data_IF_457736818007
#
_entry.id   IF_457736818007
#
_cell.length_a   1.000
_cell.length_b   1.000
_cell.length_c   1.000
_cell.angle_alpha   90.00
_cell.angle_beta   90.00
_cell.angle_gamma   90.00
#
_symmetry.space_group_name_H-M   'P 1'
#
loop_
_entity.id
_entity.type
_entity.pdbx_description
1 polymer ?
#
# COMPACT_ATOMS: atom_id res chain seq x y z
N UNK A 1 -2.94 -14.92 -18.84
CA UNK A 1 -2.40 -13.35 -19.57
C UNK A 1 -1.39 -13.24 -18.83
N UNK A 2 -0.09 -12.36 -18.99
CA UNK A 2 1.00 -12.22 -18.28
C UNK A 2 0.81 -10.88 -17.72
N UNK A 3 0.96 -10.46 -16.32
CA UNK A 3 0.91 -9.47 -15.29
C UNK A 3 2.20 -8.33 -16.09
N UNK A 4 0.95 -7.23 -16.19
CA UNK A 4 1.95 -5.86 -16.57
C UNK A 4 2.26 -5.47 -15.70
N UNK A 5 3.60 -5.43 -15.26
CA UNK A 5 3.87 -3.98 -13.75
C UNK A 5 4.50 -2.99 -14.70
N UNK A 6 4.09 -2.20 -13.82
CA UNK A 6 4.53 -0.49 -14.15
C UNK A 6 5.16 -0.01 -12.80
N UNK A 7 5.73 1.02 -12.62
CA UNK A 7 6.79 1.43 -11.91
C UNK A 7 5.45 2.30 -10.72
N UNK A 8 5.93 2.32 -9.28
CA UNK A 8 5.14 3.29 -8.92
C UNK A 8 6.28 4.56 -7.90
N UNK A 9 6.27 6.38 -8.12
CA UNK A 9 7.00 6.94 -7.07
C UNK A 9 6.75 6.85 -5.59
N UNK A 10 7.08 6.16 -4.92
CA UNK A 10 7.58 6.07 -3.13
C UNK A 10 8.23 6.78 -2.47
N UNK A 11 8.49 7.64 -1.79
CA UNK A 11 9.35 8.26 -0.96
C UNK A 11 10.01 6.93 -0.38
N UNK A 12 11.88 7.37 -0.16
CA UNK A 12 12.28 6.68 0.09
C UNK A 12 11.82 6.55 1.92
N UNK A 13 11.18 7.40 2.86
CA UNK A 13 10.13 7.59 4.27
C UNK A 13 9.16 6.08 3.80
N UNK A 14 8.23 6.24 3.03
CA UNK A 14 7.17 5.69 3.01
C UNK A 14 7.79 3.95 2.41
N UNK A 15 8.72 3.82 1.69
CA UNK A 15 9.42 2.56 1.33
C UNK A 15 9.93 1.66 2.94
N UNK A 16 10.35 2.52 3.61
CA UNK A 16 11.10 2.04 4.81
C UNK A 16 9.89 2.02 5.34
N UNK A 17 8.99 2.36 5.51
CA UNK A 17 7.76 2.13 6.66
C UNK A 17 6.79 0.27 5.95
N UNK A 18 6.86 0.41 5.09
CA UNK A 18 6.55 -0.65 4.18
C UNK A 18 7.41 -1.87 4.17
N UNK A 19 9.18 -2.15 3.83
CA UNK A 19 9.58 -2.77 4.59
C UNK A 19 9.73 -2.99 5.81
N UNK A 20 9.26 -2.20 6.79
CA UNK A 20 9.25 -2.84 8.60
C UNK A 20 7.82 -3.47 8.78
N UNK A 21 6.86 -3.34 8.08
CA UNK A 21 5.35 -4.29 8.02
C UNK A 21 5.79 -5.12 7.14
N UNK A 22 6.45 -5.70 5.81
CA UNK A 22 6.70 -7.02 5.35
C UNK A 22 8.06 -7.71 6.35
N UNK A 23 8.69 -7.46 7.16
CA UNK A 23 9.42 -7.82 8.20
C UNK A 23 8.60 -8.55 9.29
N UNK A 24 8.06 -7.53 9.53
CA UNK A 24 6.90 -7.81 10.70
C UNK A 24 5.96 -9.17 10.34
N UNK A 25 5.41 -9.12 9.33
CA UNK A 25 4.84 -10.28 8.38
C UNK A 25 5.36 -11.58 8.49
N UNK A 26 6.64 -11.12 7.57
CA UNK A 26 7.48 -12.13 7.44
C UNK A 26 7.94 -13.12 8.88
N UNK A 27 7.91 -12.20 10.12
CA UNK A 27 8.66 -12.63 11.20
C UNK A 27 7.40 -13.71 11.82
N UNK A 28 6.19 -13.54 11.84
CA UNK A 28 4.68 -13.71 12.11
C UNK A 28 4.73 -14.94 11.53
N UNK A 29 4.29 -15.07 10.18
CA UNK A 29 4.29 -16.05 9.68
C UNK A 29 5.13 -16.98 8.69
N UNK A 30 5.91 -16.64 9.18
CA UNK A 30 7.60 -17.64 8.85
C UNK A 30 7.92 -17.83 7.35
N UNK A 31 7.17 -16.48 6.60
CA UNK A 31 7.33 -16.85 5.30
C UNK A 31 8.21 -15.69 4.73
N UNK A 32 8.93 -15.38 3.50
CA UNK A 32 8.90 -14.32 3.13
C UNK A 32 8.28 -13.23 2.12
N UNK A 33 7.93 -12.27 2.56
CA UNK A 33 7.31 -11.07 2.94
C UNK A 33 7.82 -10.00 1.85
N UNK A 34 7.52 -9.24 0.51
CA UNK A 34 8.61 -8.16 0.70
C UNK A 34 7.26 -6.76 0.83
N UNK A 35 8.12 -5.40 0.64
CA UNK A 35 7.20 -4.23 1.14
C UNK A 35 6.08 -4.12 -0.21
N UNK A 36 6.47 -5.13 -1.81
CA UNK A 36 5.75 -4.49 -2.81
C UNK A 36 4.12 -5.42 -2.60
N UNK A 37 4.57 -6.89 -1.57
CA UNK A 37 3.16 -7.66 -1.81
C UNK A 37 2.62 -6.58 -0.43
N UNK A 38 3.11 -6.20 0.09
CA UNK A 38 2.41 -5.42 1.27
C UNK A 38 1.61 -3.75 0.56
N UNK A 39 2.29 -3.53 -0.21
CA UNK A 39 1.91 -2.24 -0.69
C UNK A 39 0.84 -2.79 -2.51
N UNK A 40 0.95 -3.97 -2.61
CA UNK A 40 -0.31 -4.59 -3.76
C UNK A 40 -1.22 -5.07 -3.05
N UNK A 41 -1.05 -5.28 -1.63
CA UNK A 41 -1.99 -5.96 -0.58
C UNK A 41 -3.29 -5.00 -0.47
N UNK A 42 -2.49 -3.69 0.00
CA UNK A 42 -3.28 -2.62 0.23
C UNK A 42 -3.87 -1.84 -1.05
N UNK A 43 -3.32 -1.39 -2.26
CA UNK A 43 -4.20 -1.89 -3.62
C UNK A 43 -5.45 -2.59 -3.92
N UNK A 44 -5.29 -3.81 -3.57
CA UNK A 44 -6.16 -4.82 -4.12
C UNK A 44 -7.68 -4.68 -2.84
N UNK A 45 -7.43 -4.61 -1.55
CA UNK A 45 -8.15 -4.49 -0.43
C UNK A 45 -8.31 -3.50 -0.33
N UNK A 46 -7.89 -2.08 -0.26
CA UNK A 46 -8.22 -0.84 0.62
C UNK A 46 -8.77 0.22 -0.26
N UNK A 47 -8.72 0.14 -2.02
CA UNK A 47 -8.81 1.14 -2.82
C UNK A 47 -10.33 1.76 -2.43
N UNK A 48 -10.72 0.93 -2.37
CA UNK A 48 -12.49 1.96 -2.43
C UNK A 48 -12.87 2.60 -1.24
N UNK A 49 -12.14 2.12 0.36
CA UNK A 49 -11.78 2.94 1.32
C UNK A 49 -10.99 4.51 0.60
N UNK A 50 -9.77 4.28 0.27
CA UNK A 50 -9.25 4.84 -0.19
C UNK A 50 -9.67 6.05 -0.99
N UNK A 51 -10.45 5.63 -2.07
CA UNK A 51 -11.70 6.65 -3.07
C UNK A 51 -12.39 7.23 -2.20
N UNK A 52 -13.05 6.80 -1.32
CA UNK A 52 -14.49 6.97 -0.21
C UNK A 52 -13.63 8.60 0.81
N UNK A 53 -12.34 8.44 1.42
CA UNK A 53 -11.66 9.14 2.03
C UNK A 53 -11.38 10.44 1.54
N UNK A 54 -10.47 9.97 0.49
CA UNK A 54 -9.90 11.60 -0.90
C UNK A 54 -11.11 12.02 -1.24
N UNK A 55 -12.11 11.12 -1.69
CA UNK A 55 -13.64 12.03 -2.08
C UNK A 55 -14.07 13.15 -0.74
N UNK A 56 -13.95 12.71 1.05
CA UNK A 56 -14.34 12.98 1.63
C UNK A 56 -14.00 14.46 2.18
N UNK A 57 -12.33 13.93 2.18
CA UNK A 57 -11.11 15.03 2.75
C UNK A 57 -11.54 16.12 1.67
N UNK A 58 -11.46 16.12 0.51
CA UNK A 58 -11.52 17.08 -0.83
C UNK A 58 -13.34 17.44 -0.59
N UNK A 59 -13.87 17.23 -0.29
CA UNK A 59 -15.45 18.01 0.31
C UNK A 59 -15.61 18.83 1.60
N UNK A 60 -14.88 17.86 2.05
CA UNK A 60 -14.89 19.01 3.83
C UNK A 60 -14.10 20.13 3.80
N UNK A 61 -12.59 19.99 3.00
CA UNK A 61 -11.96 21.10 2.44
C UNK A 61 -12.26 22.32 1.98
N UNK A 62 -13.58 22.14 1.50
CA UNK A 62 -13.71 23.10 0.65
C UNK A 62 -15.40 23.65 1.20
N UNK A 63 -15.70 23.36 2.53
CA UNK A 63 -16.67 24.15 3.26
C UNK A 63 -16.16 25.38 4.65
#
# INVERSE_FOLDING_TARGET
>A
MTKKYTSLRVSESTKMKLERVAIDVSYETKESVRWTDIANFLFDEYLTEAKSDMIHKKTASKS
#
